data_IF_807758040238
#
_entry.id   IF_807758040238
#
_cell.length_a   1.000
_cell.length_b   1.000
_cell.length_c   1.000
_cell.angle_alpha   90.00
_cell.angle_beta   90.00
_cell.angle_gamma   90.00
#
_symmetry.space_group_name_H-M   'P 1'
#
loop_
_entity.id
_entity.type
_entity.pdbx_description
1 polymer ?
#
# COMPACT_ATOMS: atom_id res chain seq x y z
N UNK A 1 -22.73 -19.37 -4.35
CA UNK A 1 -21.11 -19.14 -3.63
C UNK A 1 -20.25 -18.29 -3.75
N UNK A 2 -19.50 -17.13 -2.78
CA UNK A 2 -19.32 -16.20 -3.39
C UNK A 2 -17.80 -16.53 -4.40
N UNK A 3 -17.91 -15.25 -4.94
CA UNK A 3 -16.21 -15.31 -5.59
C UNK A 3 -16.08 -14.00 -6.27
N UNK A 4 -14.85 -13.59 -6.87
CA UNK A 4 -14.45 -12.50 -7.15
C UNK A 4 -13.86 -12.37 -8.03
N UNK A 5 -14.06 -11.58 -9.31
CA UNK A 5 -13.41 -11.56 -10.60
C UNK A 5 -12.35 -10.88 -10.47
N UNK A 6 -11.09 -12.01 -10.90
CA UNK A 6 -9.77 -11.66 -10.99
C UNK A 6 -9.23 -11.38 -12.93
N UNK A 7 -9.88 -11.34 -13.20
CA UNK A 7 -10.00 -10.79 -14.48
C UNK A 7 -10.85 -10.60 -15.17
N UNK A 8 -10.94 -9.35 -16.03
CA UNK A 8 -12.19 -9.10 -16.61
C UNK A 8 -12.45 -10.30 -17.36
N UNK A 9 -14.00 -10.49 -17.71
CA UNK A 9 -14.48 -11.26 -18.69
C UNK A 9 -15.97 -10.80 -19.12
N UNK A 10 -16.73 -11.11 -19.69
CA UNK A 10 -18.23 -11.21 -20.08
C UNK A 10 -18.80 -9.48 -19.73
N UNK A 11 -17.62 -8.59 -19.99
CA UNK A 11 -18.15 -7.35 -19.33
C UNK A 11 -18.37 -7.01 -17.80
N UNK A 12 -17.52 -8.14 -17.05
CA UNK A 12 -17.59 -7.96 -15.44
C UNK A 12 -16.48 -7.26 -15.46
N UNK A 13 -16.23 -6.26 -14.67
CA UNK A 13 -15.01 -6.11 -14.26
C UNK A 13 -14.23 -6.78 -13.60
N UNK A 14 -12.59 -6.82 -13.16
CA UNK A 14 -12.15 -7.22 -11.86
C UNK A 14 -12.47 -6.20 -10.72
N UNK A 15 -12.40 -7.68 -9.67
CA UNK A 15 -12.95 -6.83 -8.25
C UNK A 15 -14.26 -7.46 -8.05
N UNK A 16 -14.88 -7.01 -9.17
CA UNK A 16 -16.80 -7.72 -8.95
C UNK A 16 -16.60 -8.63 -8.08
N UNK A 17 -18.06 -8.46 -6.88
CA UNK A 17 -18.50 -9.65 -6.66
C UNK A 17 -19.39 -10.82 -7.46
N UNK A 18 -19.76 -11.45 -7.28
CA UNK A 18 -20.55 -12.23 -7.76
C UNK A 18 -20.66 -13.46 -6.72
N UNK A 19 -22.15 -13.75 -6.78
CA UNK A 19 -22.61 -15.40 -6.55
C UNK A 19 -23.05 -16.43 -7.52
N UNK A 20 -22.07 -17.45 -7.70
CA UNK A 20 -22.47 -18.56 -8.24
C UNK A 20 -23.08 -19.65 -7.64
N UNK A 21 -23.54 -20.47 -8.84
CA UNK A 21 -23.53 -22.02 -8.09
C UNK A 21 -22.27 -22.93 -8.35
N UNK A 22 -21.29 -23.57 -7.26
CA UNK A 22 -20.33 -24.14 -7.58
C UNK A 22 -19.56 -25.04 -8.36
N UNK A 23 -20.94 -25.82 -9.28
CA UNK A 23 -21.25 -25.91 -10.95
C UNK A 23 -20.53 -24.80 -11.94
N UNK A 24 -20.78 -23.53 -11.99
CA UNK A 24 -20.41 -22.89 -12.67
C UNK A 24 -19.18 -22.03 -12.10
N UNK A 25 -19.01 -21.99 -10.83
CA UNK A 25 -17.35 -21.36 -10.47
C UNK A 25 -16.15 -22.25 -10.48
N UNK A 26 -16.64 -23.35 -10.04
CA UNK A 26 -15.24 -24.20 -10.33
C UNK A 26 -14.37 -24.18 -11.27
N UNK A 27 -15.22 -24.70 -12.60
CA UNK A 27 -14.21 -24.25 -13.87
C UNK A 27 -13.42 -23.37 -14.27
N UNK A 28 -14.37 -22.00 -13.53
CA UNK A 28 -13.92 -20.63 -14.18
C UNK A 28 -12.64 -20.80 -12.85
N UNK A 29 -12.83 -20.84 -11.56
CA UNK A 29 -11.86 -20.43 -10.84
C UNK A 29 -10.24 -21.41 -11.15
N UNK A 30 -10.68 -22.52 -11.83
CA UNK A 30 -9.63 -23.52 -12.00
C UNK A 30 -8.51 -23.15 -13.52
N UNK A 31 -9.45 -22.25 -14.19
CA UNK A 31 -9.27 -21.24 -15.46
C UNK A 31 -8.43 -20.25 -15.40
N UNK A 32 -8.48 -19.88 -13.55
CA UNK A 32 -7.93 -18.31 -13.25
C UNK A 32 -8.84 -16.89 -13.57
N UNK A 33 -10.14 -17.27 -14.04
CA UNK A 33 -11.20 -16.04 -14.26
C UNK A 33 -11.72 -15.51 -12.82
N UNK A 34 -11.69 -16.09 -12.00
CA UNK A 34 -12.29 -16.13 -10.35
C UNK A 34 -11.53 -16.64 -9.81
N UNK A 35 -11.32 -16.20 -8.41
CA UNK A 35 -10.93 -16.45 -6.96
C UNK A 35 -12.27 -16.61 -6.49
N UNK A 36 -11.78 -17.88 -5.51
CA UNK A 36 -12.89 -17.92 -4.05
C UNK A 36 -12.67 -16.72 -3.54
N UNK A 37 -13.73 -16.29 -3.14
CA UNK A 37 -13.91 -15.20 -1.59
C UNK A 37 -13.62 -16.15 -0.75
N UNK A 38 -12.38 -16.16 0.15
CA UNK A 38 -12.30 -16.54 1.41
C UNK A 38 -12.26 -15.19 2.08
N UNK A 39 -13.32 -15.03 2.79
CA UNK A 39 -13.24 -14.23 4.03
C UNK A 39 -11.63 -14.18 4.34
N UNK A 40 -10.92 -12.99 4.32
CA UNK A 40 -10.02 -12.77 4.53
C UNK A 40 -9.96 -12.56 6.38
N UNK A 41 -9.33 -13.29 6.67
CA UNK A 41 -9.75 -13.18 8.20
C UNK A 41 -9.57 -11.39 8.46
N UNK A 42 -10.36 -10.70 9.46
CA UNK A 42 -10.27 -9.28 9.87
C UNK A 42 -9.07 -9.06 10.77
N UNK A 43 -7.78 -9.44 9.77
CA UNK A 43 -6.48 -9.35 10.55
C UNK A 43 -5.17 -8.86 10.01
N UNK A 44 -5.25 -7.95 8.93
CA UNK A 44 -3.81 -7.76 9.10
C UNK A 44 -4.23 -5.70 8.38
N UNK A 45 -5.01 -4.99 8.76
CA UNK A 45 -5.33 -3.82 8.47
C UNK A 45 -5.92 -3.07 9.55
N UNK A 46 -4.45 -2.87 10.65
CA UNK A 46 -4.30 -1.51 11.77
C UNK A 46 -3.40 -1.72 12.19
N UNK A 47 -2.50 -1.59 11.66
CA UNK A 47 -1.16 -0.84 12.02
C UNK A 47 -1.14 0.49 11.86
N UNK A 48 -2.30 1.30 12.77
CA UNK A 48 -2.34 2.55 12.83
C UNK A 48 -0.98 2.52 14.08
N UNK A 49 0.56 2.74 13.39
CA UNK A 49 1.24 3.17 14.72
C UNK A 49 1.21 4.31 15.17
N UNK A 50 0.82 4.33 16.76
CA UNK A 50 0.57 5.71 17.46
C UNK A 50 1.64 6.19 17.18
N UNK A 51 1.98 6.46 16.00
CA UNK A 51 2.49 8.16 16.13
C UNK A 51 2.06 9.09 17.17
N UNK A 52 2.81 8.50 18.69
CA UNK A 52 2.48 9.80 19.61
C UNK A 52 3.60 10.80 19.01
N UNK A 53 3.08 12.18 18.49
CA UNK A 53 4.03 12.77 18.42
C UNK A 53 4.21 14.11 19.31
N UNK A 54 4.55 13.66 20.50
CA UNK A 54 5.35 13.61 21.87
C UNK A 54 6.94 13.78 21.40
N UNK A 55 6.71 14.77 20.40
CA UNK A 55 8.45 15.53 20.27
C UNK A 55 9.12 15.21 21.49
N UNK A 56 10.39 14.43 20.87
CA UNK A 56 11.67 14.35 21.62
C UNK A 56 11.80 15.85 21.68
N UNK A 57 11.79 16.09 22.72
CA UNK A 57 12.65 17.58 23.28
C UNK A 57 14.17 17.44 23.15
N UNK A 58 14.17 18.37 22.01
CA UNK A 58 15.62 17.93 21.62
C UNK A 58 16.65 18.78 22.79
N UNK A 59 17.03 17.65 23.50
CA UNK A 59 18.10 18.00 24.33
C UNK A 59 19.55 18.03 23.23
N UNK A 60 20.06 18.80 22.26
CA UNK A 60 21.07 19.12 21.72
C UNK A 60 21.88 20.04 21.18
N UNK A 61 22.00 20.63 22.44
CA UNK A 61 23.68 21.44 22.38
C UNK A 61 23.68 22.83 21.51
N UNK A 62 23.68 24.08 22.60
CA UNK A 62 24.69 25.21 22.09
C UNK A 62 26.35 24.49 21.74
N UNK A 63 26.36 25.07 20.14
CA UNK A 63 27.21 26.12 19.53
C UNK A 63 26.96 25.79 18.32
N UNK A 64 26.83 27.15 18.03
CA UNK A 64 27.52 27.73 16.99
C UNK A 64 27.43 29.06 16.81
N UNK A 65 28.33 29.80 17.12
CA UNK A 65 28.67 30.66 17.29
C UNK A 65 29.70 31.04 16.02
N UNK A 66 29.37 31.08 14.58
CA UNK A 66 29.64 32.24 13.63
C UNK A 66 29.77 32.70 12.42
N UNK A 67 28.86 33.26 11.69
CA UNK A 67 28.42 33.55 10.07
C UNK A 67 29.69 34.34 9.55
N UNK A 68 30.33 33.39 8.82
CA UNK A 68 31.06 33.95 7.65
C UNK A 68 31.26 33.11 6.19
N UNK A 69 30.28 34.30 5.11
CA UNK A 69 30.00 33.96 3.99
C UNK A 69 31.08 33.25 2.47
N UNK A 70 31.22 32.24 1.98
CA UNK A 70 30.84 32.94 1.16
C UNK A 70 31.86 33.28 0.00
N UNK A 71 32.76 32.86 -1.06
CA UNK A 71 32.88 33.46 -2.30
C UNK A 71 33.73 32.27 -2.97
N UNK A 72 32.85 31.44 -3.69
CA UNK A 72 32.84 31.32 -4.61
C UNK A 72 34.40 31.13 -5.89
N UNK A 73 34.75 30.33 -6.54
CA UNK A 73 34.58 30.54 -8.08
C UNK A 73 36.29 29.91 -8.46
N UNK A 74 36.01 28.93 -9.29
CA UNK A 74 37.13 28.16 -10.15
C UNK A 74 37.04 29.12 -11.47
N UNK A 75 38.32 29.13 -11.85
CA UNK A 75 39.04 29.83 -13.42
C UNK A 75 40.60 30.34 -13.37
N UNK A 76 41.48 29.24 -13.60
CA UNK A 76 41.98 29.15 -15.32
C UNK A 76 42.51 30.64 -15.45
N UNK A 77 44.17 30.83 -15.44
CA UNK A 77 44.74 30.75 -16.87
C UNK A 77 46.18 31.23 -15.90
#
# INVERSE_FOLDING_TARGET
MKVTVIESFCGIEEGTPLDLPKDLASPLIEQGYLSEHIEAAPGLDHIDPPVDESVITEDIAANAEDPEQSKSKKGIK
#
